data_IF_848882307880
#
_entry.id   IF_848882307880
#
_cell.length_a   1.000
_cell.length_b   1.000
_cell.length_c   1.000
_cell.angle_alpha   90.00
_cell.angle_beta   90.00
_cell.angle_gamma   90.00
#
_symmetry.space_group_name_H-M   'P 1'
#
loop_
_entity.id
_entity.type
_entity.pdbx_description
1 polymer ?
#
# COMPACT_ATOMS: atom_id res chain seq x y z
N UNK A 1 18.56 -16.96 -0.95
CA UNK A 1 17.07 -16.68 -2.34
C UNK A 1 17.89 -17.21 -3.14
N UNK A 2 16.61 -17.63 -4.06
CA UNK A 2 17.07 -18.44 -5.38
C UNK A 2 16.84 -17.41 -6.59
N UNK A 3 16.78 -18.13 -7.61
CA UNK A 3 17.28 -17.50 -8.96
C UNK A 3 16.40 -16.53 -9.25
N UNK A 4 15.11 -17.27 -9.14
CA UNK A 4 13.81 -16.89 -9.18
C UNK A 4 13.72 -15.18 -8.33
N UNK A 5 13.41 -15.14 -6.72
CA UNK A 5 13.37 -14.19 -6.22
C UNK A 5 14.65 -13.47 -6.41
N UNK A 6 15.67 -13.16 -6.85
CA UNK A 6 17.05 -12.49 -7.86
C UNK A 6 16.11 -11.90 -8.72
N UNK A 7 16.15 -12.40 -9.78
CA UNK A 7 15.34 -12.19 -10.92
C UNK A 7 14.04 -11.34 -10.87
N UNK A 8 13.39 -11.44 -9.99
CA UNK A 8 11.98 -10.46 -9.85
C UNK A 8 12.45 -9.35 -9.10
N UNK A 9 13.14 -9.34 -7.90
CA UNK A 9 13.56 -7.93 -7.35
C UNK A 9 14.44 -7.25 -7.91
N UNK A 10 15.65 -7.61 -9.16
CA UNK A 10 16.22 -6.94 -9.83
C UNK A 10 15.46 -6.42 -11.28
N UNK A 11 13.89 -6.80 -11.63
CA UNK A 11 13.19 -6.70 -12.56
C UNK A 11 12.39 -5.47 -11.67
N UNK A 12 11.96 -5.69 -10.94
CA UNK A 12 11.27 -4.46 -10.14
C UNK A 12 12.50 -3.03 -9.72
N UNK A 13 13.50 -3.54 -9.14
CA UNK A 13 14.37 -2.10 -9.30
C UNK A 13 14.69 -1.92 -10.68
N UNK A 14 15.17 -1.99 -11.65
CA UNK A 14 15.04 -1.85 -12.67
C UNK A 14 14.04 -1.24 -13.16
N UNK A 15 12.88 -1.59 -13.09
CA UNK A 15 11.22 -0.53 -13.64
C UNK A 15 11.30 0.64 -12.75
N UNK A 16 11.36 0.29 -11.37
CA UNK A 16 11.98 1.53 -10.33
C UNK A 16 12.77 2.73 -10.63
N UNK A 17 13.86 2.50 -11.21
CA UNK A 17 14.96 2.90 -12.07
C UNK A 17 14.50 4.41 -12.71
N UNK A 18 13.47 4.05 -13.41
CA UNK A 18 13.09 5.11 -14.69
C UNK A 18 12.11 5.97 -13.83
N UNK A 19 11.63 5.84 -12.60
CA UNK A 19 11.15 7.25 -12.18
C UNK A 19 11.94 8.04 -11.32
N UNK A 20 11.99 9.83 -11.96
CA UNK A 20 12.51 10.68 -11.52
C UNK A 20 12.56 11.29 -10.53
N UNK A 21 13.10 12.40 -10.45
CA UNK A 21 12.74 13.30 -8.72
C UNK A 21 11.17 13.84 -9.51
N UNK A 22 10.36 14.24 -10.54
CA UNK A 22 9.20 14.35 -11.14
C UNK A 22 7.97 13.76 -11.27
N UNK A 23 8.25 12.18 -10.42
CA UNK A 23 7.21 11.07 -10.47
C UNK A 23 6.59 11.30 -9.24
N UNK A 24 5.42 11.43 -9.51
CA UNK A 24 4.17 10.98 -8.42
C UNK A 24 4.04 9.57 -8.25
N UNK A 25 2.69 10.05 -7.34
CA UNK A 25 2.53 8.57 -6.42
C UNK A 25 1.76 8.07 -7.56
N UNK A 26 1.49 8.52 -8.61
CA UNK A 26 0.36 7.50 -9.22
C UNK A 26 1.73 7.00 -10.62
N UNK A 27 2.54 7.57 -10.80
CA UNK A 27 3.68 6.84 -11.33
C UNK A 27 4.40 5.87 -10.75
N UNK A 28 4.65 5.71 -9.41
CA UNK A 28 4.64 4.62 -8.84
C UNK A 28 4.03 3.44 -8.63
N UNK A 29 2.53 4.10 -9.05
CA UNK A 29 1.38 2.59 -8.74
C UNK A 29 2.01 2.23 -9.93
N UNK A 30 1.68 3.16 -11.19
CA UNK A 30 1.59 2.42 -13.03
C UNK A 30 3.10 1.50 -12.20
N UNK A 31 3.98 1.57 -11.99
CA UNK A 31 5.37 0.73 -12.25
C UNK A 31 5.03 -0.42 -11.63
N UNK A 32 4.44 -0.45 -10.07
CA UNK A 32 4.69 -1.52 -9.22
C UNK A 32 2.79 -1.84 -9.88
N UNK A 33 1.99 -1.77 -10.61
CA UNK A 33 0.58 -2.42 -10.86
C UNK A 33 1.41 -3.16 -12.84
N UNK A 34 2.01 -2.79 -13.43
CA UNK A 34 2.80 -3.33 -14.53
C UNK A 34 3.46 -3.95 -14.42
N UNK A 35 4.61 -3.92 -13.28
CA UNK A 35 5.27 -5.10 -12.91
C UNK A 35 4.52 -6.42 -12.34
N UNK A 36 3.15 -5.83 -11.37
CA UNK A 36 2.91 -7.10 -10.51
C UNK A 36 2.11 -8.03 -11.96
N UNK A 37 1.68 -7.52 -12.93
CA UNK A 37 0.75 -8.08 -13.69
C UNK A 37 1.24 -8.94 -14.49
N UNK A 38 2.53 -9.22 -13.81
CA UNK A 38 3.00 -10.56 -14.39
C UNK A 38 2.92 -11.92 -13.96
N UNK A 39 2.05 -12.60 -14.44
CA UNK A 39 1.15 -14.15 -14.20
C UNK A 39 2.41 -14.80 -13.04
N UNK A 40 3.56 -14.77 -13.27
CA UNK A 40 4.66 -15.66 -12.86
C UNK A 40 4.99 -15.25 -11.55
N UNK A 41 4.83 -13.95 -11.24
CA UNK A 41 4.81 -13.01 -9.78
C UNK A 41 3.36 -13.38 -9.36
N UNK A 42 2.36 -12.87 -9.98
CA UNK A 42 1.18 -13.38 -9.16
C UNK A 42 1.09 -14.56 -8.88
N UNK A 43 1.59 -15.99 -8.91
CA UNK A 43 1.29 -16.98 -8.60
C UNK A 43 2.34 -17.18 -7.39
N UNK A 44 3.36 -16.88 -7.44
CA UNK A 44 4.25 -17.10 -6.46
C UNK A 44 4.14 -16.24 -5.06
N UNK A 45 3.78 -14.86 -5.13
CA UNK A 45 2.83 -14.04 -4.02
C UNK A 45 1.93 -14.65 -3.65
N UNK A 46 0.75 -15.85 -4.22
CA UNK A 46 -0.31 -16.29 -4.07
C UNK A 46 0.19 -17.92 -3.57
N UNK A 47 1.41 -18.02 -3.34
CA UNK A 47 1.75 -19.09 -2.96
C UNK A 47 2.77 -18.77 -1.42
N UNK A 48 3.30 -17.26 -1.28
CA UNK A 48 3.22 -16.69 -0.11
C UNK A 48 2.37 -16.75 0.82
N UNK A 49 0.75 -16.89 0.60
CA UNK A 49 0.05 -16.32 1.31
C UNK A 49 -0.50 -14.66 1.10
N UNK A 50 0.33 -14.57 0.22
CA UNK A 50 -0.07 -13.17 -0.85
C UNK A 50 -1.07 -12.55 -2.19
N UNK A 51 -2.47 -12.26 -1.94
CA UNK A 51 -3.34 -11.91 -2.82
C UNK A 51 -3.03 -10.68 -3.87
N UNK A 52 -2.19 -10.15 -4.82
CA UNK A 52 -2.50 -8.73 -5.44
C UNK A 52 -3.88 -8.26 -5.55
N UNK A 53 -4.35 -9.19 -6.77
CA UNK A 53 -5.19 -9.56 -7.52
C UNK A 53 -6.37 -8.26 -7.34
N UNK A 54 -6.67 -7.69 -6.47
CA UNK A 54 -7.63 -6.73 -5.95
C UNK A 54 -6.52 -5.37 -6.26
N UNK A 55 -5.41 -5.10 -6.31
CA UNK A 55 -5.02 -3.83 -6.33
C UNK A 55 -4.52 -3.50 -7.92
N UNK A 56 -4.42 -5.00 -8.55
CA UNK A 56 -4.40 -4.90 -10.34
C UNK A 56 -5.92 -4.59 -11.07
N UNK A 57 -6.81 -5.12 -10.32
CA UNK A 57 -8.15 -4.77 -10.90
C UNK A 57 -8.42 -3.54 -10.67
N UNK A 58 -7.86 -3.05 -9.69
CA UNK A 58 -8.46 -1.26 -9.44
C UNK A 58 -7.42 -0.24 -9.98
N UNK A 59 -8.83 0.61 -10.83
CA UNK A 59 -8.29 1.29 -11.80
C UNK A 59 -8.12 2.83 -10.43
N UNK A 60 -6.87 3.32 -10.84
CA UNK A 60 -6.75 3.98 -9.76
C UNK A 60 -6.81 5.38 -9.67
N UNK A 61 -7.35 6.05 -10.98
CA UNK A 61 -8.35 7.06 -10.78
C UNK A 61 -9.58 7.15 -10.10
N UNK A 62 -9.96 5.90 -9.60
CA UNK A 62 -11.47 5.98 -8.82
C UNK A 62 -10.47 5.80 -7.22
N UNK A 63 -9.28 6.39 -7.00
CA UNK A 63 -8.84 5.95 -5.58
C UNK A 63 -8.05 7.79 -5.42
N UNK A 64 -7.87 7.69 -4.33
CA UNK A 64 -6.99 8.56 -3.85
C UNK A 64 -5.61 8.31 -3.76
N UNK A 65 -5.10 8.31 -4.45
CA UNK A 65 -3.40 8.21 -4.65
C UNK A 65 -2.75 9.32 -4.76
N UNK A 66 -3.64 10.07 -5.04
CA UNK A 66 -2.74 11.56 -4.98
C UNK A 66 -2.34 12.29 -3.42
N UNK A 67 -3.24 11.31 -2.50
CA UNK A 67 -3.20 11.78 -1.15
C UNK A 67 -2.24 10.89 -0.37
N UNK A 68 -1.66 9.85 -1.24
CA UNK A 68 -0.97 9.44 -0.59
C UNK A 68 0.65 10.01 -0.11
N UNK A 69 1.11 9.83 1.48
CA UNK A 69 2.22 10.12 1.71
C UNK A 69 3.63 10.03 1.27
N UNK A 70 3.44 9.00 0.24
CA UNK A 70 4.84 8.38 -0.79
C UNK A 70 4.95 9.35 -1.90
N UNK A 71 5.41 10.42 -1.23
CA UNK A 71 5.92 11.54 -1.80
C UNK A 71 7.44 11.37 -3.07
N UNK A 72 7.93 12.31 -3.48
CA UNK A 72 8.76 12.17 -4.13
C UNK A 72 10.59 11.42 -2.95
N UNK A 73 10.22 12.19 -2.36
CA UNK A 73 11.55 12.07 -0.70
C UNK A 73 11.35 10.51 -0.49
N UNK A 74 10.29 9.86 -0.37
CA UNK A 74 9.67 8.79 0.14
C UNK A 74 10.06 7.40 -1.23
N UNK A 75 9.43 8.19 -2.24
CA UNK A 75 9.88 7.01 -3.50
C UNK A 75 11.48 7.10 -4.09
N UNK A 76 12.30 7.81 -3.42
CA UNK A 76 13.97 8.00 -3.61
C UNK A 76 14.23 6.66 -2.47
N UNK A 77 13.35 7.04 -1.03
CA UNK A 77 14.31 6.33 -0.33
C UNK A 77 13.76 5.23 -0.39
N UNK A 78 12.59 4.37 -0.84
CA UNK A 78 11.87 2.88 -1.65
C UNK A 78 13.05 2.73 -1.93
N UNK A 79 13.36 3.52 -3.36
CA UNK A 79 14.22 2.94 -4.45
C UNK A 79 15.59 2.20 -3.77
N UNK A 80 15.99 2.85 -2.51
CA UNK A 80 17.08 2.61 -1.77
C UNK A 80 17.22 1.62 -0.81
N UNK A 81 16.13 1.58 -0.11
CA UNK A 81 15.41 0.54 0.57
C UNK A 81 15.57 -0.93 -0.12
N UNK A 82 14.92 -0.83 -1.42
CA UNK A 82 14.85 -1.72 -1.93
C UNK A 82 16.45 -2.62 -2.23
N UNK A 83 17.30 -1.76 -3.01
CA UNK A 83 17.88 -1.76 -3.67
C UNK A 83 19.91 -2.79 -2.40
N UNK A 84 19.64 -1.60 -0.65
CA UNK A 84 20.37 -2.66 0.19
C UNK A 84 19.40 -3.89 0.60
N UNK A 85 18.14 -3.79 0.87
CA UNK A 85 18.05 -5.21 1.22
C UNK A 85 18.66 -6.21 0.36
N UNK A 86 18.41 -5.97 -1.07
CA UNK A 86 19.20 -7.26 -2.21
C UNK A 86 20.48 -7.49 -1.62
N UNK A 87 21.37 -6.28 -1.68
CA UNK A 87 22.77 -6.21 -1.14
C UNK A 87 23.40 -6.79 -0.27
N UNK A 88 22.23 -7.22 0.92
CA UNK A 88 22.56 -7.65 1.93
C UNK A 88 22.63 -9.24 1.99
N UNK A 89 22.31 -9.66 0.94
CA UNK A 89 22.11 -11.05 0.92
C UNK A 89 21.15 -12.17 2.40
N UNK A 90 20.91 -11.44 2.82
CA UNK A 90 20.21 -12.36 4.25
C UNK A 90 18.43 -11.87 4.19
N UNK A 91 18.16 -11.21 2.98
CA UNK A 91 16.72 -10.74 2.77
C UNK A 91 15.88 -11.74 2.63
N UNK A 92 14.78 -12.07 3.58
CA UNK A 92 14.01 -12.90 2.94
C UNK A 92 13.33 -12.90 2.08
N UNK A 93 12.34 -13.07 0.84
CA UNK A 93 11.58 -12.70 0.02
C UNK A 93 10.19 -12.54 0.54
N UNK A 94 9.92 -13.14 1.45
CA UNK A 94 8.25 -12.79 1.94
C UNK A 94 8.22 -11.69 2.28
N UNK A 95 9.74 -10.84 3.38
CA UNK A 95 9.23 -9.51 3.66
C UNK A 95 9.47 -8.58 2.34
N UNK A 96 9.96 -9.33 1.38
CA UNK A 96 10.05 -8.39 0.30
C UNK A 96 8.43 -8.24 -0.34
N UNK A 97 7.92 -9.11 -0.39
CA UNK A 97 6.55 -9.29 -0.99
C UNK A 97 5.75 -8.41 -0.07
N UNK A 98 5.70 -8.75 1.41
CA UNK A 98 4.98 -7.99 2.30
C UNK A 98 5.52 -6.28 2.21
N UNK A 99 6.60 -6.31 1.92
CA UNK A 99 6.90 -4.53 2.00
C UNK A 99 6.07 -4.22 0.54
N UNK A 100 6.02 -4.62 -0.42
CA UNK A 100 5.29 -4.37 -1.83
C UNK A 100 3.76 -3.74 -1.38
N UNK A 101 2.92 -5.05 -0.71
CA UNK A 101 1.80 -5.10 0.15
C UNK A 101 1.59 -3.20 0.55
N UNK A 102 2.88 -3.65 1.92
CA UNK A 102 2.33 -2.24 2.37
C UNK A 102 2.38 -0.92 2.11
N UNK A 103 3.48 -0.91 0.48
CA UNK A 103 3.80 0.05 -0.35
C UNK A 103 2.07 0.64 -1.06
N UNK A 104 1.47 -0.31 -1.33
CA UNK A 104 0.41 -0.01 -2.58
C UNK A 104 -0.53 -0.03 -1.71
N UNK A 105 -0.79 -0.31 -0.24
CA UNK A 105 -1.71 0.02 0.95
C UNK A 105 -1.57 1.58 1.32
N UNK A 106 -0.28 1.88 1.25
CA UNK A 106 0.11 3.58 1.44
C UNK A 106 -0.02 4.38 -0.17
N UNK A 107 -0.47 3.60 -1.13
CA UNK A 107 -0.62 4.26 -1.92
C UNK A 107 -1.88 4.27 -2.47
N UNK A 108 -2.97 3.65 -1.70
CA UNK A 108 -4.38 3.41 -2.03
C UNK A 108 -5.08 4.29 -1.38
N UNK A 109 -4.78 4.17 0.08
CA UNK A 109 -5.41 4.78 1.82
C UNK A 109 -4.77 5.76 1.84
N UNK A 110 -5.58 6.61 2.00
CA UNK A 110 -5.14 8.14 2.51
C UNK A 110 -5.09 7.77 4.37
N UNK A 111 -3.89 8.53 4.31
CA UNK A 111 -2.89 8.47 6.02
C UNK A 111 -3.31 9.85 6.41
N UNK A 112 -4.07 10.18 7.50
CA UNK A 112 -4.48 11.50 8.18
C UNK A 112 -3.77 12.02 9.59
N UNK A 113 -3.49 12.82 9.87
CA UNK A 113 -3.37 13.65 11.05
C UNK A 113 -4.47 13.48 11.52
N UNK A 114 -4.38 12.14 12.77
CA UNK A 114 -5.47 12.44 13.71
C UNK A 114 -5.27 11.77 15.14
N UNK A 115 -5.86 11.85 16.21
CA UNK A 115 -5.34 11.57 17.45
C UNK A 115 -5.94 9.73 17.65
N UNK A 116 -5.42 8.75 17.73
CA UNK A 116 -6.32 7.59 18.33
C UNK A 116 -7.25 8.06 19.49
N UNK A 117 -8.35 7.85 19.27
CA UNK A 117 -9.34 7.70 21.24
C UNK A 117 -8.46 6.88 22.05
N UNK A 118 -7.62 6.06 21.77
CA UNK A 118 -7.26 4.47 22.14
C UNK A 118 -6.04 4.59 22.77
N UNK A 119 -4.83 5.12 22.26
CA UNK A 119 -3.69 5.10 22.66
C UNK A 119 -2.94 6.49 22.17
N UNK A 120 -3.59 7.80 21.94
CA UNK A 120 -2.96 9.24 21.70
C UNK A 120 -2.11 9.42 20.28
N UNK A 121 -1.67 7.75 20.02
CA UNK A 121 -1.21 8.42 18.50
C UNK A 121 -1.50 8.95 17.00
N UNK A 122 -0.97 9.83 16.88
CA UNK A 122 -1.21 11.33 15.73
C UNK A 122 -1.33 10.27 14.07
N UNK A 123 -1.55 9.21 14.20
CA UNK A 123 -1.31 9.03 12.54
C UNK A 123 -2.38 7.99 12.42
N UNK A 124 -3.44 8.00 11.65
CA UNK A 124 -4.77 6.78 11.30
C UNK A 124 -4.60 6.77 9.55
N UNK A 125 -5.35 5.80 9.43
CA UNK A 125 -5.83 5.24 8.13
C UNK A 125 -6.94 5.51 7.48
N UNK A 126 -7.46 6.00 6.62
CA UNK A 126 -8.78 6.41 6.36
C UNK A 126 -9.42 5.49 5.10
N UNK A 127 -10.47 4.59 6.11
CA UNK A 127 -10.59 3.29 5.54
C UNK A 127 -12.63 3.46 5.48
N UNK A 128 -13.37 2.43 4.95
CA UNK A 128 -14.85 2.20 4.35
C UNK A 128 -15.08 1.15 4.89
N UNK A 129 -16.34 1.38 5.73
CA UNK A 129 -16.75 -0.06 5.90
C UNK A 129 -17.68 -0.63 5.19
N UNK A 130 -17.75 -1.93 4.66
CA UNK A 130 -18.08 -2.50 3.68
C UNK A 130 -19.81 -2.54 2.87
N UNK A 131 -20.77 -2.16 4.11
CA UNK A 131 -21.90 -2.64 4.15
C UNK A 131 -22.68 -0.77 4.32
N UNK A 132 -22.03 -0.31 5.51
CA UNK A 132 -22.53 0.88 5.01
C UNK A 132 -21.63 2.18 4.54
N UNK A 133 -21.18 1.75 4.07
CA UNK A 133 -20.06 2.69 3.57
C UNK A 133 -19.53 4.36 4.40
N UNK A 134 -19.54 3.93 5.54
CA UNK A 134 -19.27 4.60 6.98
C UNK A 134 -17.88 4.81 6.42
N UNK A 135 -17.16 6.50 6.99
CA UNK A 135 -15.67 6.35 6.82
C UNK A 135 -15.08 6.02 8.35
N UNK A 136 -14.08 4.90 8.51
CA UNK A 136 -13.55 4.48 9.64
C UNK A 136 -12.23 4.54 9.41
N UNK A 137 -11.60 4.97 10.62
CA UNK A 137 -10.17 5.40 10.84
C UNK A 137 -9.77 4.34 12.01
N UNK A 138 -8.46 4.08 11.18
CA UNK A 138 -7.57 2.98 11.48
C UNK A 138 -6.32 3.65 12.48
N UNK A 139 -6.26 3.15 13.54
CA UNK A 139 -5.06 3.56 14.11
C UNK A 139 -3.94 2.61 13.44
N UNK A 140 -2.74 3.19 13.16
CA UNK A 140 -1.40 2.68 12.40
C UNK A 140 -0.87 1.90 13.40
N UNK A 141 -0.78 2.38 15.09
CA UNK A 141 0.20 2.27 16.10
C UNK A 141 -1.02 0.72 17.22
N UNK A 142 -1.87 1.15 17.26
CA UNK A 142 -2.38 0.04 17.83
C UNK A 142 -3.60 -0.79 17.23
N UNK A 143 -4.01 -0.47 16.23
CA UNK A 143 -4.90 -1.39 15.27
C UNK A 143 -6.58 -1.22 15.31
N UNK A 144 -6.64 0.04 16.15
CA UNK A 144 -8.23 -0.02 16.86
C UNK A 144 -8.90 1.14 15.75
N UNK A 145 -10.10 0.89 15.57
CA UNK A 145 -10.54 1.53 14.20
C UNK A 145 -12.36 2.23 15.16
N UNK A 146 -12.59 3.45 14.61
CA UNK A 146 -13.23 4.33 15.02
C UNK A 146 -13.97 5.14 13.99
N UNK A 147 -15.29 5.31 13.80
CA UNK A 147 -16.17 6.21 12.94
C UNK A 147 -15.56 7.66 13.63
N UNK A 148 -15.99 8.70 12.80
CA UNK A 148 -15.71 9.92 12.99
C UNK A 148 -16.19 10.51 14.39
N UNK A 149 -17.78 9.89 15.09
CA UNK A 149 -17.99 10.44 16.43
C UNK A 149 -17.10 9.49 17.65
N UNK A 150 -15.76 9.07 17.22
CA UNK A 150 -15.36 8.38 17.95
C UNK A 150 -15.84 7.33 18.34
N UNK A 151 -16.98 6.59 18.05
CA UNK A 151 -17.36 5.42 18.77
C UNK A 151 -16.79 4.04 17.69
N UNK A 152 -16.41 3.42 18.95
CA UNK A 152 -15.31 2.26 18.03
C UNK A 152 -15.99 1.18 17.64
N UNK A 153 -14.99 1.06 16.25
CA UNK A 153 -15.75 -0.10 14.99
C UNK A 153 -15.27 -1.44 15.63
N UNK A 154 -16.37 -2.45 16.04
CA UNK A 154 -16.26 -3.19 16.37
C UNK A 154 -16.20 -4.20 14.96
N UNK A 155 -15.17 -5.40 14.78
CA UNK A 155 -14.90 -5.98 13.41
C UNK A 155 -16.08 -7.49 13.11
N UNK A 156 -17.49 -6.25 12.49
CA UNK A 156 -18.44 -6.96 12.33
C UNK A 156 -18.33 -7.26 10.89
N UNK A 157 -17.81 -6.40 10.23
CA UNK A 157 -17.46 -6.16 8.90
C UNK A 157 -16.39 -5.89 8.29
N UNK A 158 -16.24 -6.33 6.95
CA UNK A 158 -14.97 -5.90 6.58
C UNK A 158 -14.50 -4.53 6.32
N UNK A 159 -13.81 -4.02 6.64
CA UNK A 159 -12.84 -2.58 6.11
C UNK A 159 -12.67 -2.56 4.33
N UNK A 160 -12.78 -2.15 3.42
CA UNK A 160 -12.30 -1.50 2.44
C UNK A 160 -11.35 -0.17 2.43
N UNK A 161 -11.09 -0.08 1.09
CA UNK A 161 -10.39 0.98 0.54
C UNK A 161 -11.38 2.17 -0.01
N UNK A 162 -11.33 3.53 0.22
CA UNK A 162 -12.18 4.49 0.08
C UNK A 162 -12.21 4.13 -1.45
N UNK A 163 -13.29 4.96 -2.21
CA UNK A 163 -13.02 4.99 -3.72
C UNK A 163 -13.27 6.72 -3.34
N UNK A 164 -12.30 7.63 -4.35
CA UNK A 164 -13.23 8.73 -4.65
C UNK A 164 -14.57 8.95 -5.07
N UNK A 165 -15.50 9.03 -4.05
CA UNK A 165 -16.73 9.24 -4.07
C UNK A 165 -16.73 10.59 -4.80
N UNK A 166 -17.53 11.37 -5.41
CA UNK A 166 -17.41 12.71 -5.87
C UNK A 166 -17.94 13.14 -4.00
N UNK A 167 -17.26 14.35 -4.29
CA UNK A 167 -17.91 15.14 -2.23
C UNK A 167 -18.82 15.98 -2.56
N UNK A 168 -19.63 15.76 -2.95
CA UNK A 168 -20.74 16.29 -3.31
C UNK A 168 -21.83 15.77 -2.46
N UNK A 169 -22.05 16.41 -1.26
CA UNK A 169 -23.40 16.64 -1.04
C UNK A 169 -22.56 17.89 0.42
#
# INVERSE_FOLDING_TARGET
MSNFEKKYILELNDALSHLNHNSTSFDLLKVLISWLSNDIVIDKFKILGYDFSKYIEMNPDDYPVEKSILNREEIIYLKNNIYRKISSGNFKFQYFVQYIRDILEYLFIEHIERVCPYCEWGEMQKLEEQNTHETVYLCTQCGCAFYNDNSQFLLKTPLTIPMKRDEFK
#
